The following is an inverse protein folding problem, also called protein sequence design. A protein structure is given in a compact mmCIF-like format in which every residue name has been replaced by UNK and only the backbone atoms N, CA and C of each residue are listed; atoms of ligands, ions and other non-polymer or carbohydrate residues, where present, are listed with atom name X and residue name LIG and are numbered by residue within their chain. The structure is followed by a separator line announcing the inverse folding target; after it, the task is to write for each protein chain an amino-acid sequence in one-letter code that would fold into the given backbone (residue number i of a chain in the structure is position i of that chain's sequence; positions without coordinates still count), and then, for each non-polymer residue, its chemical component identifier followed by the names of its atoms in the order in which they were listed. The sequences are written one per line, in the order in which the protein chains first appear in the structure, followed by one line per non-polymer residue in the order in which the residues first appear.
data_IF_200449787122
#
_entry.id   IF_200449787122
#
_cell.length_a   1.000
_cell.length_b   1.000
_cell.length_c   1.000
_cell.angle_alpha   90.00
_cell.angle_beta   90.00
_cell.angle_gamma   90.00
#
_symmetry.space_group_name_H-M   'P 1'
#
loop_
_entity.id
_entity.type
_entity.pdbx_description
1 polymer ?
#
# COMPACT_ATOMS: atom_id res chain seq x y z
N UNK A 1 -4.89 19.24 11.15
CA UNK A 1 -5.27 17.99 12.04
C UNK A 1 -4.63 18.80 13.05
N UNK A 2 -5.65 19.08 14.14
CA UNK A 2 -4.48 19.27 15.51
C UNK A 2 -4.18 17.91 16.27
N UNK A 3 -3.87 17.38 16.61
CA UNK A 3 -3.00 16.28 17.56
C UNK A 3 -3.36 16.85 18.87
N UNK A 4 -4.58 16.55 19.67
CA UNK A 4 -4.69 17.19 20.86
C UNK A 4 -3.99 16.00 22.34
N UNK A 5 -2.51 16.70 22.17
CA UNK A 5 -1.59 15.93 23.36
C UNK A 5 -0.79 17.21 24.52
N UNK A 6 -1.50 18.00 24.29
CA UNK A 6 -1.17 19.27 25.36
C UNK A 6 -0.02 19.97 24.43
N UNK A 7 0.77 19.78 23.51
CA UNK A 7 1.80 19.93 22.74
C UNK A 7 1.45 21.30 21.63
N UNK A 8 0.15 21.60 21.10
CA UNK A 8 -0.47 21.86 20.10
C UNK A 8 0.36 21.81 18.68
N UNK A 9 0.53 20.64 18.46
CA UNK A 9 0.87 19.79 17.46
C UNK A 9 0.00 19.93 16.22
N UNK A 10 0.36 19.60 14.98
CA UNK A 10 -0.66 20.18 14.64
C UNK A 10 -0.23 19.28 12.87
N UNK A 11 -0.91 17.78 12.43
CA UNK A 11 -0.83 17.55 11.29
C UNK A 11 -1.01 17.97 9.87
N UNK A 12 -0.15 18.43 9.03
CA UNK A 12 -0.26 19.05 7.65
C UNK A 12 -1.48 18.16 7.17
N UNK A 13 -1.18 17.06 6.89
CA UNK A 13 -2.51 16.57 6.01
C UNK A 13 -2.36 14.99 6.66
N UNK A 14 -3.80 14.53 6.72
CA UNK A 14 -4.30 13.78 7.30
C UNK A 14 -5.49 12.70 6.28
N UNK A 15 -5.12 11.65 6.24
CA UNK A 15 -6.21 10.96 4.94
C UNK A 15 -5.79 9.37 4.77
N UNK A 16 -6.51 9.23 3.92
CA UNK A 16 -6.45 7.52 3.27
C UNK A 16 -5.38 7.77 2.05
N UNK A 17 -4.63 6.30 2.11
CA UNK A 17 -4.18 5.97 0.58
C UNK A 17 -4.91 5.08 -0.23
N UNK A 18 -4.94 4.27 -1.02
CA UNK A 18 -5.45 3.57 -1.73
C UNK A 18 -5.73 3.00 -1.13
N UNK A 19 -5.05 2.14 -0.38
CA UNK A 19 -5.24 0.99 0.06
C UNK A 19 -6.58 0.92 1.50
N UNK A 20 -6.81 2.50 1.93
CA UNK A 20 -7.52 2.25 2.95
C UNK A 20 -6.74 2.34 4.40
N UNK A 21 -5.33 2.54 4.22
CA UNK A 21 -4.46 2.48 4.75
C UNK A 21 -4.22 3.95 5.98
N UNK A 22 -4.55 4.53 6.40
CA UNK A 22 -3.80 6.19 7.65
C UNK A 22 -2.88 6.26 6.83
N UNK A 23 -2.91 7.60 6.09
CA UNK A 23 -1.70 7.77 5.83
C UNK A 23 -1.24 9.53 6.55
N UNK A 24 -0.09 9.66 6.84
CA UNK A 24 -0.25 11.48 6.98
C UNK A 24 1.00 11.59 6.12
N UNK A 25 0.85 13.04 6.00
CA UNK A 25 1.66 13.25 4.73
C UNK A 25 2.12 15.01 5.70
N UNK A 26 3.84 14.78 5.28
CA UNK A 26 4.32 16.12 6.26
C UNK A 26 5.27 16.86 4.90
N UNK A 27 4.93 18.30 5.41
CA UNK A 27 6.14 18.85 3.88
C UNK A 27 6.76 19.88 4.70
N UNK A 28 8.11 19.71 4.24
CA UNK A 28 9.07 20.92 4.66
C UNK A 28 9.87 21.56 3.60
N UNK A 29 9.88 23.19 3.80
CA UNK A 29 10.73 24.12 2.86
C UNK A 29 12.05 23.97 2.95
N UNK A 30 12.27 24.13 3.83
CA UNK A 30 14.06 24.20 4.54
C UNK A 30 14.44 22.92 5.33
N UNK A 31 15.02 22.25 4.59
CA UNK A 31 15.84 21.11 5.06
C UNK A 31 16.69 21.10 6.45
N UNK A 32 16.30 21.91 7.94
CA UNK A 32 17.36 22.13 8.89
C UNK A 32 16.52 21.71 10.21
N UNK A 33 15.04 21.05 9.86
CA UNK A 33 14.42 20.56 10.88
C UNK A 33 14.17 18.88 10.26
N UNK A 34 14.46 17.92 11.08
CA UNK A 34 13.92 16.75 10.21
C UNK A 34 12.05 16.73 10.60
N UNK A 35 11.74 16.69 9.31
CA UNK A 35 10.19 16.49 8.69
C UNK A 35 9.93 14.83 9.72
N UNK A 36 11.19 13.94 9.25
CA UNK A 36 10.63 12.58 9.71
C UNK A 36 10.22 12.33 11.15
N UNK A 37 11.11 13.37 12.07
CA UNK A 37 11.07 13.17 13.36
C UNK A 37 9.68 13.45 14.19
N UNK A 38 9.18 14.42 13.16
CA UNK A 38 7.46 15.12 13.15
C UNK A 38 7.09 14.88 12.95
N UNK A 39 7.07 13.87 11.18
CA UNK A 39 6.09 12.57 10.78
C UNK A 39 6.21 11.23 12.41
N UNK A 40 7.40 11.40 12.63
CA UNK A 40 7.01 10.06 13.61
C UNK A 40 6.17 10.15 14.70
N UNK A 41 6.47 11.38 15.32
CA UNK A 41 5.89 11.94 16.21
C UNK A 41 3.88 11.70 15.95
N UNK A 42 3.90 11.96 14.81
CA UNK A 42 2.29 11.93 14.42
C UNK A 42 1.69 10.32 14.09
N UNK A 43 2.82 10.01 13.40
CA UNK A 43 2.65 8.64 13.21
C UNK A 43 1.95 7.64 14.54
N UNK A 44 3.16 7.80 15.83
CA UNK A 44 2.94 7.28 17.36
C UNK A 44 1.46 7.76 17.71
N UNK A 45 0.53 9.04 17.93
CA UNK A 45 -0.05 9.56 17.89
C UNK A 45 -1.10 8.94 17.27
N UNK A 46 -1.34 9.10 15.50
CA UNK A 46 -2.20 8.38 15.31
C UNK A 46 -2.69 6.71 15.35
N UNK A 47 -1.27 6.22 15.38
CA UNK A 47 -1.81 4.20 16.16
C UNK A 47 -1.99 4.11 17.50
N UNK A 48 -2.22 5.46 18.09
CA UNK A 48 -3.10 5.27 20.14
C UNK A 48 -4.47 5.85 19.61
N UNK A 49 -4.57 6.72 18.85
CA UNK A 49 -5.83 7.12 18.78
C UNK A 49 -6.95 6.74 17.27
N UNK A 50 -6.42 5.69 16.64
CA UNK A 50 -7.48 5.01 16.21
C UNK A 50 -8.86 5.21 15.74
N UNK A 51 -9.53 5.82 17.53
CA UNK A 51 -10.71 5.55 16.83
C UNK A 51 -11.31 6.91 16.68
N UNK A 52 -10.86 8.09 17.04
CA UNK A 52 -10.46 9.51 16.53
C UNK A 52 -10.58 9.40 15.16
N UNK A 53 -9.45 9.09 14.63
CA UNK A 53 -9.18 9.22 12.68
C UNK A 53 -10.46 8.28 12.57
N UNK A 54 -10.74 6.85 12.95
CA UNK A 54 -12.23 6.56 12.47
C UNK A 54 -13.41 7.25 12.66
N UNK A 55 -13.25 8.03 13.51
CA UNK A 55 -14.75 9.20 13.14
C UNK A 55 -14.06 10.28 12.19
N UNK A 56 -13.35 10.94 11.92
CA UNK A 56 -13.15 11.79 10.94
C UNK A 56 -13.21 11.58 9.48
N UNK A 57 -13.25 10.05 9.37
CA UNK A 57 -12.56 9.05 8.19
C UNK A 57 -14.81 8.82 8.14
N UNK A 58 -15.49 8.59 9.46
CA UNK A 58 -16.76 8.26 9.26
C UNK A 58 -17.77 9.98 8.81
N UNK A 59 -16.90 10.84 9.32
CA UNK A 59 -17.57 11.70 8.52
C UNK A 59 -17.70 12.51 7.80
N UNK A 60 -16.30 12.55 6.54
CA UNK A 60 -15.85 12.87 5.67
C UNK A 60 -16.57 11.75 4.49
N UNK A 61 -16.35 10.92 4.73
CA UNK A 61 -16.08 9.73 3.82
C UNK A 61 -17.03 8.42 3.82
N UNK A 62 -17.99 8.23 5.02
CA UNK A 62 -18.85 7.50 5.31
C UNK A 62 -18.41 6.49 6.28
N UNK A 63 -19.56 5.71 6.54
CA UNK A 63 -19.36 4.26 7.41
C UNK A 63 -18.34 3.82 6.38
N UNK A 64 -19.07 2.87 5.37
CA UNK A 64 -18.39 2.14 4.70
C UNK A 64 -16.91 1.92 4.60
N UNK A 65 -16.76 3.14 4.04
CA UNK A 65 -14.91 3.28 4.36
C UNK A 65 -13.78 3.56 5.58
N UNK A 66 -14.65 4.26 6.10
CA UNK A 66 -14.45 4.21 7.87
C UNK A 66 -14.51 2.72 8.76
N UNK A 67 -15.32 1.84 8.28
CA UNK A 67 -15.39 0.14 9.02
C UNK A 67 -14.50 -0.71 7.94
N UNK A 68 -13.53 -0.13 6.64
CA UNK A 68 -12.90 -0.73 6.07
C UNK A 68 -11.19 -0.08 6.15
N UNK A 69 -11.22 0.65 7.36
CA UNK A 69 -9.69 1.12 7.55
C UNK A 69 -8.75 -0.21 8.01
N UNK A 70 -7.79 -0.09 7.12
CA UNK A 70 -6.56 -1.10 7.10
C UNK A 70 -5.70 -0.26 7.84
N UNK A 71 -5.08 -0.48 9.36
CA UNK A 71 -4.17 0.07 10.11
C UNK A 71 -3.35 -1.63 10.57
N UNK A 72 -2.66 -2.19 8.70
CA UNK A 72 -1.92 -3.24 9.11
C UNK A 72 -0.39 -2.49 8.82
N UNK A 73 -0.94 -1.40 8.19
CA UNK A 73 0.27 -0.72 7.56
C UNK A 73 -0.11 0.74 7.28
N UNK A 74 -0.17 1.71 8.66
CA UNK A 74 0.07 3.05 8.44
C UNK A 74 1.05 3.89 8.25
N UNK A 75 1.07 4.64 6.95
CA UNK A 75 2.16 5.18 5.98
C UNK A 75 2.30 6.31 6.75
N UNK A 76 3.43 7.09 6.64
CA UNK A 76 4.12 8.83 6.75
C UNK A 76 4.52 8.88 5.64
N UNK A 77 4.42 9.94 4.74
CA UNK A 77 5.14 10.46 3.67
C UNK A 77 5.72 11.67 3.86
N UNK A 78 7.22 11.81 3.97
CA UNK A 78 7.97 13.07 4.31
C UNK A 78 8.55 13.55 2.74
N UNK A 79 7.58 15.02 2.24
CA UNK A 79 7.87 15.42 1.27
C UNK A 79 9.00 16.98 1.65
N UNK A 80 10.40 16.99 1.16
CA UNK A 80 11.30 18.05 1.07
C UNK A 80 11.92 18.88 -0.13
N UNK A 81 12.59 19.24 0.46
CA UNK A 81 13.48 19.74 -0.94
C UNK A 81 14.82 19.13 -1.22
N UNK A 82 15.03 18.30 -0.27
CA UNK A 82 16.49 17.53 -0.01
C UNK A 82 16.04 16.50 1.13
N UNK A 83 17.01 15.87 1.38
CA UNK A 83 16.87 14.73 2.62
C UNK A 83 18.77 14.46 2.81
N UNK A 84 19.07 13.86 3.48
CA UNK A 84 20.70 13.90 4.03
C UNK A 84 20.85 12.57 3.72
N UNK A 85 21.86 11.94 3.55
CA UNK A 85 22.35 10.73 3.61
C UNK A 85 21.48 10.15 4.72
N UNK A 86 21.91 11.18 5.95
CA UNK A 86 21.81 10.33 7.33
C UNK A 86 19.98 9.70 7.19
N UNK A 87 19.47 10.87 6.90
CA UNK A 87 18.00 10.61 6.88
C UNK A 87 17.60 9.52 5.76
N UNK A 88 17.75 9.07 4.84
CA UNK A 88 17.70 7.87 3.65
C UNK A 88 18.40 6.65 4.35
N UNK A 89 19.28 7.05 5.57
CA UNK A 89 20.03 5.34 6.56
C UNK A 89 19.17 5.19 7.20
N UNK A 90 18.71 6.30 8.02
CA UNK A 90 17.94 6.42 9.22
C UNK A 90 16.51 5.41 9.50
N UNK A 91 15.48 5.43 7.96
CA UNK A 91 14.54 4.87 7.94
C UNK A 91 14.69 3.84 7.13
N UNK A 92 15.62 3.35 6.53
CA UNK A 92 16.30 1.58 6.50
C UNK A 92 15.76 1.30 7.33
N UNK A 93 16.58 1.62 8.83
CA UNK A 93 16.44 1.08 9.75
C UNK A 93 15.50 0.83 10.37
N UNK A 94 14.48 2.05 10.15
CA UNK A 94 12.95 1.97 10.67
C UNK A 94 12.25 0.73 10.48
N UNK A 95 11.42 0.19 10.84
CA UNK A 95 10.21 -1.10 10.46
C UNK A 95 9.32 0.00 11.06
N UNK A 96 8.57 1.17 9.71
CA UNK A 96 7.92 1.55 9.38
C UNK A 96 7.25 2.01 7.93
N UNK A 97 6.65 2.40 7.67
CA UNK A 97 6.23 2.41 6.22
C UNK A 97 6.59 4.30 6.11
N UNK A 98 7.59 4.54 5.88
CA UNK A 98 7.99 5.91 5.64
C UNK A 98 8.84 5.86 4.39
N UNK A 99 7.72 7.00 3.90
CA UNK A 99 8.38 7.65 2.07
C UNK A 99 8.98 8.62 2.19
N UNK A 100 10.45 9.03 1.39
CA UNK A 100 10.83 10.27 1.49
C UNK A 100 10.98 10.33 0.24
N UNK A 101 10.24 11.72 -0.43
CA UNK A 101 9.69 12.58 -1.62
C UNK A 101 9.89 14.04 -2.37
N UNK A 102 11.21 14.00 -2.50
CA UNK A 102 11.89 15.24 -2.97
C UNK A 102 11.26 15.84 -3.72
N UNK A 103 10.86 17.34 -3.58
CA UNK A 103 10.54 18.13 -4.58
C UNK A 103 11.25 18.54 -5.39
N UNK A 104 11.39 19.37 -6.53
CA UNK A 104 12.00 20.41 -7.01
C UNK A 104 11.19 21.43 -7.77
N UNK A 105 11.36 22.70 -8.09
CA UNK A 105 10.33 23.43 -8.68
C UNK A 105 11.38 24.13 -10.12
N UNK A 106 10.79 23.57 -11.37
CA UNK A 106 11.31 23.89 -12.14
C UNK A 106 10.89 25.77 -12.93
N UNK A 107 11.33 25.96 -14.09
CA UNK A 107 10.89 27.33 -14.51
C UNK A 107 9.31 26.81 -15.53
N UNK A 108 8.42 28.15 -15.55
CA UNK A 108 7.50 28.07 -15.92
C UNK A 108 6.39 26.76 -14.73
N UNK A 109 6.34 27.08 -13.47
CA UNK A 109 6.10 26.83 -12.32
C UNK A 109 5.67 24.54 -12.01
N UNK A 110 6.66 24.17 -13.09
CA UNK A 110 6.50 23.03 -13.09
C UNK A 110 7.37 22.42 -11.72
N UNK A 111 6.44 21.04 -11.11
CA UNK A 111 7.20 20.88 -10.05
C UNK A 111 7.46 19.09 -10.03
N UNK A 112 8.57 18.55 -9.58
CA UNK A 112 8.68 17.41 -9.82
C UNK A 112 8.79 16.63 -8.45
N UNK A 113 8.21 15.72 -8.40
CA UNK A 113 8.38 14.80 -7.20
C UNK A 113 8.88 13.55 -7.60
N UNK A 114 10.08 13.57 -6.95
CA UNK A 114 11.12 11.82 -7.01
C UNK A 114 11.04 11.23 -5.59
N UNK A 115 10.68 10.15 -5.93
CA UNK A 115 10.68 9.01 -4.44
C UNK A 115 12.52 9.05 -4.52
N UNK A 116 13.07 9.74 -3.17
CA UNK A 116 14.43 9.28 -2.83
C UNK A 116 14.69 8.04 -2.08
N UNK A 117 13.86 7.79 -0.72
CA UNK A 117 13.73 6.57 -0.34
C UNK A 117 12.86 6.31 0.45
N UNK A 118 12.58 4.55 0.84
CA UNK A 118 11.15 4.14 1.43
C UNK A 118 11.71 3.02 1.88
N UNK A 119 11.15 2.69 3.21
CA UNK A 119 11.09 1.74 3.84
C UNK A 119 9.74 0.94 4.35
N UNK A 120 10.19 -0.20 4.46
CA UNK A 120 9.27 -1.00 4.85
C UNK A 120 9.25 -1.78 5.78
N UNK A 121 7.96 -2.04 6.83
CA UNK A 121 8.44 -3.46 7.68
C UNK A 121 8.67 -4.58 6.72
N UNK A 122 9.84 -5.11 6.66
CA UNK A 122 9.84 -6.67 6.07
C UNK A 122 8.57 -7.55 7.42
N UNK A 123 7.94 -7.99 6.89
CA UNK A 123 7.61 -9.04 7.68
C UNK A 123 8.15 -10.61 7.88
N UNK A 124 9.11 -10.54 8.73
CA UNK A 124 9.53 -11.51 9.10
C UNK A 124 8.70 -12.02 10.29
N UNK A 125 8.10 -12.97 10.64
CA UNK A 125 7.01 -13.33 11.48
C UNK A 125 6.33 -12.62 12.45
N UNK A 126 5.43 -11.51 12.23
CA UNK A 126 5.23 -11.22 13.47
C UNK A 126 3.94 -12.68 14.14
N UNK A 127 4.95 -13.09 15.01
CA UNK A 127 4.37 -13.79 16.08
C UNK A 127 3.26 -12.84 17.31
N UNK A 128 2.00 -13.40 16.71
CA UNK A 128 0.73 -12.58 17.13
C UNK A 128 1.14 -12.83 18.95
N UNK A 129 1.76 -11.86 19.72
CA UNK A 129 1.13 -11.75 21.09
C UNK A 129 0.35 -11.07 21.06
N UNK A 130 -0.98 -11.36 20.77
CA UNK A 130 -2.08 -11.29 21.45
C UNK A 130 -2.37 -11.53 22.73
N UNK A 131 -2.40 -10.90 23.85
CA UNK A 131 -2.69 -10.89 24.97
C UNK A 131 -4.32 -11.60 25.46
N UNK A 132 -4.67 -12.40 25.50
CA UNK A 132 -5.81 -13.45 25.73
C UNK A 132 -6.89 -12.17 26.52
N UNK A 133 -8.03 -11.96 26.13
CA UNK A 133 -8.72 -11.43 26.14
C UNK A 133 -10.34 -12.45 25.52
N UNK A 134 -10.96 -13.75 25.98
CA UNK A 134 -11.87 -14.45 25.66
C UNK A 134 -13.26 -13.60 25.16
N UNK A 135 -13.59 -13.49 23.70
CA UNK A 135 -14.78 -13.12 23.59
C UNK A 135 -15.25 -14.06 22.61
N UNK A 136 -15.97 -15.03 22.55
CA UNK A 136 -17.34 -15.68 21.91
C UNK A 136 -17.22 -14.94 20.42
N UNK A 137 -17.03 -16.43 19.01
CA UNK A 137 -17.84 -16.80 17.69
C UNK A 137 -17.58 -15.13 17.06
N UNK A 138 -16.42 -14.96 16.37
CA UNK A 138 -16.12 -14.45 15.25
C UNK A 138 -15.20 -15.71 14.25
N UNK A 139 -15.80 -15.97 12.87
CA UNK A 139 -15.12 -16.57 11.98
C UNK A 139 -13.79 -15.86 11.79
N UNK A 140 -12.64 -16.51 12.34
CA UNK A 140 -11.21 -15.50 11.88
C UNK A 140 -11.82 -14.97 10.48
N UNK A 141 -11.68 -13.77 9.85
CA UNK A 141 -11.06 -13.46 8.75
C UNK A 141 -9.93 -13.94 8.48
N UNK A 142 -9.39 -15.25 7.08
CA UNK A 142 -8.55 -15.40 6.79
C UNK A 142 -7.31 -14.28 6.35
N UNK A 143 -6.48 -13.79 6.65
CA UNK A 143 -5.41 -12.67 5.74
C UNK A 143 -5.03 -13.08 4.59
N UNK A 144 -4.54 -13.02 3.66
CA UNK A 144 -3.45 -12.69 2.45
C UNK A 144 -2.80 -14.22 2.96
N UNK A 145 -1.62 -14.13 3.91
CA UNK A 145 -0.64 -15.05 3.70
C UNK A 145 -1.45 -16.23 4.43
N UNK A 146 -2.54 -16.16 5.09
CA UNK A 146 -3.16 -17.48 5.39
C UNK A 146 -3.86 -18.74 4.28
N UNK A 147 -4.33 -16.97 2.83
CA UNK A 147 -4.92 -18.13 2.07
C UNK A 147 -3.89 -18.70 0.91
N UNK A 148 -2.58 -18.23 0.91
CA UNK A 148 -1.23 -18.59 0.33
C UNK A 148 -1.19 -19.81 0.77
N UNK A 149 -0.60 -19.50 2.46
CA UNK A 149 -0.48 -21.03 2.92
C UNK A 149 -1.37 -22.16 2.28
N UNK A 150 -3.00 -21.92 2.67
CA UNK A 150 -3.86 -22.70 2.51
C UNK A 150 -3.84 -22.88 0.63
N UNK A 151 -3.45 -22.32 -0.13
CA UNK A 151 -3.04 -22.85 -1.41
C UNK A 151 -2.58 -24.01 -1.83
N UNK A 152 -2.70 -24.39 -3.27
CA UNK A 152 -2.46 -25.67 -3.41
C UNK A 152 -0.81 -25.45 -3.71
N UNK A 153 0.15 -26.29 -3.92
CA UNK A 153 1.63 -26.14 -4.55
C UNK A 153 2.23 -25.33 -5.49
N UNK A 154 1.21 -25.89 -6.54
CA UNK A 154 1.33 -25.28 -8.31
C UNK A 154 1.36 -23.91 -8.21
N UNK A 155 0.00 -23.03 -7.17
CA UNK A 155 -0.52 -21.68 -7.01
C UNK A 155 0.76 -21.11 -5.85
N UNK A 156 1.40 -21.73 -5.46
CA UNK A 156 2.76 -21.39 -4.57
C UNK A 156 3.99 -20.87 -5.58
N UNK A 157 4.25 -22.05 -6.13
CA UNK A 157 4.90 -21.77 -7.32
C UNK A 157 4.84 -20.74 -8.10
N UNK A 158 3.65 -20.68 -8.78
CA UNK A 158 3.01 -19.64 -9.53
C UNK A 158 3.33 -18.39 -9.26
N UNK A 159 3.41 -18.11 -7.91
CA UNK A 159 3.16 -17.13 -7.19
C UNK A 159 4.52 -16.19 -7.01
N UNK A 160 5.41 -17.42 -6.77
CA UNK A 160 7.00 -17.38 -6.77
C UNK A 160 7.46 -16.57 -7.94
N UNK A 161 7.40 -17.09 -9.06
CA UNK A 161 7.14 -16.50 -10.47
C UNK A 161 6.72 -15.29 -10.89
N UNK A 162 5.82 -14.99 -10.37
CA UNK A 162 4.83 -13.74 -10.74
C UNK A 162 5.62 -12.58 -9.68
N UNK A 163 5.85 -12.67 -8.13
CA UNK A 163 6.74 -12.00 -7.25
C UNK A 163 8.43 -11.65 -7.53
N UNK A 164 8.67 -12.59 -8.64
CA UNK A 164 10.13 -12.51 -9.11
C UNK A 164 10.10 -11.40 -10.02
N UNK A 165 9.11 -11.43 -11.21
CA UNK A 165 8.84 -10.44 -12.05
C UNK A 165 8.18 -9.44 -11.87
N UNK A 166 7.48 -9.25 -11.17
CA UNK A 166 6.92 -7.92 -10.57
C UNK A 166 8.06 -6.55 -9.65
N UNK A 167 8.82 -7.78 -9.06
CA UNK A 167 9.75 -7.09 -8.09
C UNK A 167 10.97 -6.92 -9.14
N UNK A 168 11.16 -7.39 -10.47
CA UNK A 168 12.14 -7.01 -11.33
C UNK A 168 11.26 -6.29 -12.08
N UNK A 169 10.57 -5.16 -12.23
CA UNK A 169 9.83 -4.45 -12.83
C UNK A 169 10.62 -3.30 -12.79
N UNK A 170 11.67 -2.85 -11.33
CA UNK A 170 12.03 -1.40 -10.99
C UNK A 170 12.76 -1.76 -9.41
N UNK A 171 13.89 -1.06 -9.45
CA UNK A 171 14.53 -0.89 -8.17
C UNK A 171 13.77 0.07 -7.27
N UNK A 172 12.42 0.50 -7.71
CA UNK A 172 11.86 1.69 -6.92
C UNK A 172 10.93 0.71 -6.29
N UNK A 173 10.28 -0.90 -7.01
CA UNK A 173 9.05 -1.28 -6.98
C UNK A 173 9.21 -1.83 -5.23
N UNK A 174 8.19 -1.63 -4.53
CA UNK A 174 7.85 -2.34 -3.30
C UNK A 174 6.91 -3.04 -3.16
N UNK A 175 6.58 -4.39 -2.53
CA UNK A 175 5.87 -5.14 -2.35
C UNK A 175 5.31 -4.87 -0.96
N UNK A 176 3.80 -4.69 -0.65
CA UNK A 176 3.18 -4.56 0.79
C UNK A 176 2.25 -5.55 0.93
N UNK A 177 2.06 -6.38 1.88
CA UNK A 177 1.13 -7.38 2.45
C UNK A 177 0.44 -6.79 3.09
N UNK A 178 -0.81 -6.63 2.68
CA UNK A 178 -1.79 -6.01 3.36
C UNK A 178 -3.00 -7.17 3.82
N UNK A 179 -3.37 -6.93 4.38
CA UNK A 179 -4.73 -7.79 5.18
C UNK A 179 -5.17 -8.78 4.11
N UNK A 180 -5.87 -8.59 3.00
CA UNK A 180 -6.77 -9.29 2.15
C UNK A 180 -5.68 -9.61 0.89
N UNK A 181 -4.80 -8.82 0.47
CA UNK A 181 -3.84 -8.80 -0.57
C UNK A 181 -2.84 -8.25 -0.80
N UNK A 182 -1.32 -8.39 -1.73
CA UNK A 182 -0.32 -7.80 -1.43
C UNK A 182 -0.68 -7.03 -2.84
N UNK A 183 -0.06 -5.64 -2.22
CA UNK A 183 0.10 -4.64 -3.31
C UNK A 183 1.47 -4.63 -3.47
N UNK A 184 1.75 -4.35 -5.14
CA UNK A 184 2.78 -3.72 -5.65
C UNK A 184 2.90 -2.25 -5.97
N UNK A 185 3.70 -1.89 -5.43
CA UNK A 185 3.88 -0.51 -6.02
C UNK A 185 5.14 0.44 -6.11
N UNK A 186 4.78 1.88 -6.93
CA UNK A 186 6.22 2.68 -6.51
C UNK A 186 5.30 3.98 -5.77
N UNK A 187 5.26 5.04 -6.60
CA UNK A 187 4.40 6.08 -5.82
C UNK A 187 2.84 5.34 -5.92
N UNK A 188 1.95 4.82 -6.67
CA UNK A 188 1.25 4.04 -6.60
C UNK A 188 1.01 2.84 -6.46
N UNK A 189 0.02 1.98 -6.17
CA UNK A 189 0.01 0.60 -6.56
C UNK A 189 -0.11 0.42 -8.23
N UNK A 190 0.41 -0.85 -8.61
CA UNK A 190 0.01 -1.04 -10.27
C UNK A 190 -0.50 -2.21 -10.11
N UNK A 191 0.07 -3.13 -9.02
CA UNK A 191 -0.70 -4.64 -9.07
C UNK A 191 -1.14 -4.96 -7.54
N UNK A 192 -2.33 -5.35 -7.59
CA UNK A 192 -2.98 -6.42 -6.35
C UNK A 192 -3.35 -7.77 -6.47
N UNK A 193 -2.49 -8.21 -5.66
CA UNK A 193 -2.62 -10.00 -5.76
C UNK A 193 -3.21 -10.28 -4.47
N UNK A 194 -4.35 -11.53 -5.28
CA UNK A 194 -5.18 -12.23 -3.81
C UNK A 194 -4.94 -13.78 -4.79
N UNK A 195 -5.08 -14.44 -3.43
CA UNK A 195 -4.99 -16.09 -3.43
C UNK A 195 -6.04 -16.52 -3.52
N UNK A 196 -6.60 -17.64 -4.43
CA UNK A 196 -7.73 -18.68 -4.13
C UNK A 196 -6.82 -20.25 -4.67
N UNK A 197 -7.47 -21.46 -4.05
CA UNK A 197 -7.12 -22.52 -4.00
C UNK A 197 -6.43 -22.99 -5.05
N UNK A 198 -6.52 -22.54 -5.99
CA UNK A 198 -6.07 -22.96 -8.22
C UNK A 198 -5.74 -21.72 -8.64
N UNK A 199 -5.92 -20.67 -7.98
CA UNK A 199 -5.72 -19.19 -9.38
C UNK A 199 -5.03 -18.41 -8.21
N UNK A 200 -4.37 -17.54 -8.75
CA UNK A 200 -4.14 -16.02 -8.52
C UNK A 200 -4.91 -14.96 -9.34
N UNK A 201 -5.07 -13.70 -8.47
CA UNK A 201 -6.13 -13.07 -8.98
C UNK A 201 -5.14 -12.15 -8.75
N UNK A 202 -5.03 -10.87 -10.08
CA UNK A 202 -4.64 -9.79 -10.20
C UNK A 202 -5.41 -8.60 -10.25
N UNK A 203 -5.52 -7.46 -9.79
CA UNK A 203 -6.33 -6.19 -10.25
C UNK A 203 -5.07 -5.40 -10.81
N UNK A 204 -5.43 -4.49 -12.11
CA UNK A 204 -4.06 -4.09 -12.45
C UNK A 204 -5.12 -2.31 -12.57
N UNK A 205 -3.96 -1.53 -12.86
CA UNK A 205 -4.52 -0.24 -13.51
C UNK A 205 -4.91 0.27 -15.01
N UNK A 206 -5.68 -0.89 -15.65
CA UNK A 206 -5.81 -0.71 -17.31
C UNK A 206 -6.64 -0.83 -17.47
N UNK A 207 -7.81 0.35 -18.56
CA UNK A 207 -8.74 0.64 -18.95
C UNK A 207 -9.41 -0.59 -19.67
N UNK A 208 -10.88 -0.86 -18.94
CA UNK A 208 -11.24 -2.08 -19.82
C UNK A 208 -11.44 -1.61 -21.58
N UNK A 209 -12.03 -0.82 -21.43
CA UNK A 209 -12.10 -0.50 -23.11
C UNK A 209 -11.12 0.18 -24.17
N UNK A 210 -9.61 -0.57 -23.58
CA UNK A 210 -8.21 -0.15 -24.31
C UNK A 210 -7.90 -1.61 -24.65
N UNK A 211 -8.01 -2.53 -24.55
CA UNK A 211 -8.14 -4.25 -24.58
C UNK A 211 -9.12 -4.93 -25.00
N UNK A 212 -9.38 -6.04 -25.75
CA UNK A 212 -9.75 -6.78 -26.01
C UNK A 212 -10.26 -7.89 -24.61
N UNK A 213 -11.44 -8.13 -23.82
CA UNK A 213 -11.30 -8.58 -22.55
C UNK A 213 -11.37 -10.18 -22.76
N UNK A 214 -10.55 -11.31 -22.55
CA UNK A 214 -10.78 -12.62 -22.87
C UNK A 214 -11.60 -13.13 -21.75
N UNK A 215 -12.93 -14.07 -22.15
CA UNK A 215 -13.21 -14.76 -20.98
C UNK A 215 -12.28 -15.76 -20.58
N UNK A 216 -12.78 -15.86 -18.74
CA UNK A 216 -11.83 -16.32 -18.20
C UNK A 216 -10.52 -15.95 -17.29
N UNK A 217 -9.66 -15.09 -18.35
CA UNK A 217 -8.62 -14.59 -18.18
C UNK A 217 -8.97 -12.78 -18.04
N UNK A 218 -9.29 -12.30 -18.32
CA UNK A 218 -9.69 -10.52 -17.81
C UNK A 218 -11.53 -10.35 -17.82
N UNK A 219 -11.56 -9.70 -16.45
CA UNK A 219 -12.63 -9.05 -15.98
C UNK A 219 -12.66 -7.66 -15.84
N UNK A 220 -13.39 -6.60 -16.65
CA UNK A 220 -13.47 -5.54 -16.10
C UNK A 220 -14.63 -5.32 -14.58
N UNK A 221 -13.37 -4.58 -14.07
CA UNK A 221 -14.30 -4.00 -12.71
C UNK A 221 -14.35 -3.09 -11.86
N UNK A 222 -14.42 -2.22 -12.90
CA UNK A 222 -14.51 -0.71 -12.53
C UNK A 222 -16.15 -0.52 -11.90
N UNK A 223 -17.36 -1.38 -11.80
CA UNK A 223 -18.25 -1.43 -11.05
C UNK A 223 -18.58 -2.56 -9.78
N UNK A 224 -17.52 -2.93 -9.53
CA UNK A 224 -17.06 -4.27 -8.64
C UNK A 224 -16.34 -4.46 -7.89
N UNK A 225 -16.96 -4.54 -6.66
CA UNK A 225 -16.49 -4.44 -5.66
C UNK A 225 -15.45 -5.32 -5.45
N UNK A 226 -14.07 -4.99 -5.10
CA UNK A 226 -12.88 -5.65 -4.32
C UNK A 226 -12.11 -5.47 -3.44
N UNK A 227 -11.08 -5.87 -3.27
CA UNK A 227 -10.08 -5.93 -2.20
C UNK A 227 -8.59 -5.64 -3.21
N UNK A 228 -8.35 -4.02 -2.69
CA UNK A 228 -7.22 -3.94 -3.23
C UNK A 228 -7.11 -2.80 -4.75
N UNK A 229 -6.44 -2.36 -5.54
CA UNK A 229 -7.01 -1.19 -6.25
C UNK A 229 -6.82 -2.03 -7.95
N UNK A 230 -7.26 -1.18 -8.49
CA UNK A 230 -7.37 -1.61 -10.25
C UNK A 230 -8.89 -1.49 -11.04
N UNK A 231 -8.76 -1.60 -12.08
CA UNK A 231 -10.02 -1.43 -12.80
C UNK A 231 -10.54 -3.13 -13.76
N UNK A 232 -9.31 -3.50 -13.73
CA UNK A 232 -9.18 -4.96 -14.71
C UNK A 232 -8.58 -6.04 -13.77
N UNK A 233 -9.19 -7.09 -13.34
CA UNK A 233 -8.84 -8.29 -12.81
C UNK A 233 -8.70 -9.40 -14.32
N UNK A 234 -7.46 -9.67 -13.73
CA UNK A 234 -6.49 -10.75 -14.68
C UNK A 234 -6.51 -12.24 -13.50
N UNK A 235 -6.71 -13.19 -14.03
CA UNK A 235 -6.95 -14.81 -13.21
C UNK A 235 -5.70 -15.44 -14.00
N UNK A 236 -4.74 -15.77 -13.28
CA UNK A 236 -4.04 -16.50 -13.29
C UNK A 236 -3.61 -18.33 -13.35
N UNK A 237 -3.27 -18.96 -13.55
CA UNK A 237 -3.84 -20.54 -13.44
C UNK A 237 -2.54 -21.17 -13.35
N UNK A 238 -1.93 -20.68 -14.53
CA UNK A 238 -0.90 -21.51 -15.15
C UNK A 238 0.36 -20.43 -15.79
N UNK A 239 1.33 -20.88 -15.85
CA UNK A 239 2.88 -19.98 -16.62
C UNK A 239 2.30 -19.57 -17.76
N UNK A 240 1.62 -19.72 -18.81
CA UNK A 240 1.01 -19.45 -19.87
C UNK A 240 0.14 -17.98 -19.80
N UNK A 241 -1.07 -18.26 -18.77
CA UNK A 241 -1.41 -17.03 -18.35
C UNK A 241 -0.72 -16.09 -17.82
N UNK A 242 0.60 -16.23 -16.76
CA UNK A 242 1.61 -15.35 -16.11
C UNK A 242 2.26 -14.34 -17.56
N UNK A 243 2.40 -15.48 -18.73
CA UNK A 243 3.06 -14.41 -19.43
C UNK A 243 2.47 -13.67 -20.26
N UNK A 244 1.16 -13.95 -20.85
CA UNK A 244 -0.18 -13.17 -21.18
C UNK A 244 -0.15 -12.20 -20.32
N UNK A 245 0.05 -11.99 -19.20
CA UNK A 245 -0.81 -10.97 -17.58
C UNK A 245 0.72 -9.83 -17.99
N UNK A 246 1.85 -10.11 -18.16
CA UNK A 246 3.32 -9.36 -18.04
C UNK A 246 3.08 -7.96 -18.73
N UNK A 247 2.41 -8.42 -20.41
CA UNK A 247 1.65 -6.67 -21.29
C UNK A 247 0.88 -6.01 -20.57
N UNK A 248 0.07 -6.84 -19.78
CA UNK A 248 -0.71 -5.83 -18.84
C UNK A 248 -0.50 -5.24 -17.62
N UNK A 249 0.15 -5.85 -16.87
CA UNK A 249 0.76 -5.54 -15.42
C UNK A 249 1.89 -4.11 -16.08
N UNK A 250 3.01 -4.46 -17.01
CA UNK A 250 3.14 -3.30 -17.67
C UNK A 250 2.96 -2.02 -17.91
N UNK A 251 1.93 -2.30 -18.77
CA UNK A 251 0.68 -1.18 -19.13
C UNK A 251 0.10 -0.46 -17.89
N UNK A 252 -0.16 -1.24 -16.91
CA UNK A 252 -0.38 -0.76 -15.15
C UNK A 252 0.44 -0.06 -14.84
N UNK A 253 2.06 -0.64 -14.45
CA UNK A 253 3.17 0.10 -14.65
C UNK A 253 2.89 1.30 -14.69
N UNK A 254 3.10 1.23 -16.11
CA UNK A 254 3.11 3.25 -16.92
C UNK A 254 2.57 4.08 -16.42
N UNK A 255 1.23 3.40 -15.77
CA UNK A 255 -0.07 4.21 -15.29
C UNK A 255 -0.07 4.80 -14.30
N UNK A 256 1.02 4.34 -13.30
CA UNK A 256 0.97 4.76 -11.99
C UNK A 256 1.83 5.50 -11.53
#
# INVERSE_FOLDING_TARGET
FKADDGHNARIDTLGLDENNCPVIIEYKRDGKDTVINQGLFYMDWLVKHPKDFAWLVLEKFGKKIADDIDWTQPRLICIAQDFSRYDEFAIKQMQKNIDLIRYRIYENDHLLFELVNTSSEENTNVAHNTSKKESNINKKVKTVTDKLDSSSAEVKDLYKELDDYLLSLGDDVQKKILMHYIAYRRLKNFASVQFYNNKILIYVNVDADSITLENGFTRDMRNIGHYGTGKLEITIKNLTDLEKAKTLIEKSLANS
#
